data_IF_356773719933
#
_entry.id   IF_356773719933
#
_cell.length_a   1.000
_cell.length_b   1.000
_cell.length_c   1.000
_cell.angle_alpha   90.00
_cell.angle_beta   90.00
_cell.angle_gamma   90.00
#
_symmetry.space_group_name_H-M   'P 1'
#
loop_
_entity.id
_entity.type
_entity.pdbx_description
1 polymer ?
#
# COMPACT_ATOMS: atom_id res chain seq x y z
N UNK A 1 -34.11 -18.94 -14.25
CA UNK A 1 -33.55 -18.00 -13.73
C UNK A 1 -31.88 -18.01 -13.16
N UNK A 2 -31.80 -19.41 -12.99
CA UNK A 2 -29.98 -19.45 -12.97
C UNK A 2 -29.01 -19.54 -14.33
N UNK A 3 -29.51 -18.01 -15.27
CA UNK A 3 -28.13 -17.45 -15.75
C UNK A 3 -28.20 -15.88 -15.97
N UNK A 4 -29.36 -15.67 -15.32
CA UNK A 4 -29.36 -14.31 -15.51
C UNK A 4 -28.72 -13.07 -14.56
N UNK A 5 -27.83 -13.61 -13.80
CA UNK A 5 -27.50 -12.04 -12.60
C UNK A 5 -26.13 -12.23 -13.03
N UNK A 6 -25.39 -13.03 -13.76
CA UNK A 6 -23.93 -13.13 -14.13
C UNK A 6 -22.96 -12.47 -14.81
N UNK A 7 -24.12 -11.53 -15.77
CA UNK A 7 -23.39 -10.53 -16.55
C UNK A 7 -23.51 -9.11 -16.20
N UNK A 8 -23.22 -8.91 -14.72
CA UNK A 8 -23.09 -7.33 -14.01
C UNK A 8 -21.40 -7.31 -14.08
N UNK A 9 -20.54 -8.13 -14.32
CA UNK A 9 -19.33 -8.39 -14.36
C UNK A 9 -19.04 -7.73 -15.71
N UNK A 10 -19.35 -7.39 -16.69
CA UNK A 10 -19.20 -6.76 -17.66
C UNK A 10 -19.61 -5.18 -17.93
N UNK A 11 -20.33 -5.21 -17.17
CA UNK A 11 -20.72 -3.78 -17.04
C UNK A 11 -19.45 -2.52 -17.45
N UNK A 12 -19.61 -1.55 -17.42
CA UNK A 12 -19.17 -0.64 -17.73
C UNK A 12 -18.36 -0.02 -16.79
N UNK A 13 -18.82 0.03 -15.67
CA UNK A 13 -18.37 0.14 -14.15
C UNK A 13 -17.77 -0.69 -13.25
N UNK A 14 -17.81 -1.83 -13.61
CA UNK A 14 -16.59 -3.26 -13.62
C UNK A 14 -15.56 -2.69 -14.24
N UNK A 15 -15.64 -3.09 -15.41
CA UNK A 15 -14.75 -2.61 -16.41
C UNK A 15 -13.73 -1.44 -15.80
N UNK A 16 -14.58 -0.47 -15.57
CA UNK A 16 -13.48 0.61 -14.89
C UNK A 16 -12.97 0.54 -13.56
N UNK A 17 -13.69 0.01 -12.78
CA UNK A 17 -13.21 -0.78 -11.54
C UNK A 17 -11.92 -1.55 -11.65
N UNK A 18 -11.77 -2.45 -12.51
CA UNK A 18 -10.38 -3.17 -12.70
C UNK A 18 -9.71 -2.81 -13.57
N UNK A 19 -9.68 -1.30 -14.49
CA UNK A 19 -8.61 -0.39 -14.84
C UNK A 19 -8.53 0.31 -14.33
N UNK A 20 -9.06 0.75 -12.95
CA UNK A 20 -8.44 1.29 -12.26
C UNK A 20 -7.71 0.73 -10.73
N UNK A 21 -8.04 -0.67 -10.43
CA UNK A 21 -6.96 -1.00 -9.40
C UNK A 21 -5.78 -1.65 -10.61
N UNK A 22 -6.06 -1.88 -11.15
CA UNK A 22 -5.06 -2.65 -12.21
C UNK A 22 -3.93 -1.55 -12.76
N UNK A 23 -4.60 -0.20 -13.52
CA UNK A 23 -3.75 0.85 -13.99
C UNK A 23 -2.47 1.54 -12.55
N UNK A 24 -2.98 2.49 -11.79
CA UNK A 24 -2.21 3.18 -10.85
C UNK A 24 -1.78 1.88 -9.94
N UNK A 25 -2.79 1.30 -9.15
CA UNK A 25 -2.32 -0.15 -8.24
C UNK A 25 -1.74 -0.93 -8.56
N UNK A 26 -1.92 -1.56 -9.96
CA UNK A 26 -0.84 -2.82 -10.36
C UNK A 26 0.19 -1.85 -11.24
N UNK A 27 -0.14 -1.87 -12.21
CA UNK A 27 0.74 -1.70 -13.37
C UNK A 27 1.88 -0.67 -13.09
N UNK A 28 1.52 0.71 -12.44
CA UNK A 28 2.27 2.00 -12.07
C UNK A 28 3.12 1.52 -10.77
N UNK A 29 2.38 0.97 -10.17
CA UNK A 29 3.01 0.66 -9.33
C UNK A 29 4.58 -0.65 -9.32
N UNK A 30 3.96 -1.86 -9.51
CA UNK A 30 5.16 -2.60 -9.37
C UNK A 30 6.31 -1.86 -10.49
N UNK A 31 6.02 -1.06 -11.30
CA UNK A 31 6.77 -0.19 -12.43
C UNK A 31 7.64 0.34 -11.86
N UNK A 32 7.57 1.40 -10.80
CA UNK A 32 8.00 2.22 -10.46
C UNK A 32 8.55 1.60 -8.62
N UNK A 33 8.36 0.77 -8.53
CA UNK A 33 9.16 -0.48 -7.39
C UNK A 33 10.06 -1.20 -8.27
N UNK A 34 9.92 -1.85 -9.27
CA UNK A 34 11.18 -2.38 -10.38
C UNK A 34 12.09 -1.48 -10.15
N UNK A 35 11.61 -0.17 -10.72
CA UNK A 35 12.73 0.86 -10.91
C UNK A 35 13.45 1.46 -9.62
N UNK A 36 12.75 1.31 -8.05
CA UNK A 36 13.04 1.60 -6.97
C UNK A 36 14.08 0.83 -6.75
N UNK A 37 14.32 -0.66 -7.09
CA UNK A 37 14.84 -1.57 -7.13
C UNK A 37 16.29 -1.72 -7.61
N UNK A 38 15.98 -1.74 -8.79
CA UNK A 38 16.79 -1.12 -10.14
C UNK A 38 18.26 0.00 -9.62
N UNK A 39 17.17 1.47 -9.15
CA UNK A 39 18.15 2.07 -8.86
C UNK A 39 18.85 2.59 -7.38
N UNK A 40 18.10 2.00 -6.56
CA UNK A 40 18.43 2.25 -5.03
C UNK A 40 18.69 0.88 -4.28
N UNK A 41 18.75 -0.10 -5.01
CA UNK A 41 19.13 -1.87 -4.66
C UNK A 41 17.74 -2.28 -3.69
N UNK A 42 17.74 -3.39 -3.79
CA UNK A 42 16.43 -4.25 -3.20
C UNK A 42 15.71 -3.95 -1.50
N UNK A 43 17.10 -3.18 -0.77
CA UNK A 43 16.48 -3.03 0.81
C UNK A 43 16.32 -1.78 1.02
N UNK A 44 16.73 -0.82 0.20
CA UNK A 44 15.76 0.36 -0.09
C UNK A 44 14.66 0.10 -0.19
N UNK A 45 14.56 -0.20 -1.52
CA UNK A 45 13.14 0.07 -2.28
C UNK A 45 11.91 -0.43 -1.42
N UNK A 46 12.86 -1.68 -0.68
CA UNK A 46 11.51 -2.00 0.46
C UNK A 46 11.31 -1.68 1.36
N UNK A 47 12.34 -0.26 1.87
CA UNK A 47 11.84 0.26 3.38
C UNK A 47 10.84 1.58 2.48
N UNK A 48 11.15 1.95 0.98
CA UNK A 48 10.13 2.72 0.79
C UNK A 48 8.57 2.41 0.58
N UNK A 49 8.46 0.89 0.89
CA UNK A 49 6.89 0.95 1.29
C UNK A 49 6.45 0.78 2.54
N UNK A 50 7.24 1.24 3.82
CA UNK A 50 6.84 1.63 4.82
C UNK A 50 6.09 2.44 4.85
N UNK A 51 6.90 4.12 3.78
CA UNK A 51 6.06 5.45 3.71
C UNK A 51 4.31 5.48 3.52
N UNK A 52 3.96 4.09 2.55
CA UNK A 52 2.89 3.73 1.90
C UNK A 52 1.37 3.97 3.36
N UNK A 53 2.22 3.43 3.99
CA UNK A 53 1.35 3.36 5.63
C UNK A 53 1.01 4.98 5.94
N UNK A 54 2.18 5.81 5.97
CA UNK A 54 1.72 7.11 6.23
C UNK A 54 0.86 7.49 5.54
N UNK A 55 1.29 7.45 3.76
CA UNK A 55 0.44 7.78 3.17
C UNK A 55 -1.19 7.57 3.01
N UNK A 56 -1.49 6.13 3.03
CA UNK A 56 -2.71 6.23 3.28
C UNK A 56 -3.96 6.64 4.58
N UNK A 57 -2.93 6.50 5.90
CA UNK A 57 -3.55 7.28 6.81
C UNK A 57 -3.63 8.91 6.24
N UNK A 58 -2.72 9.76 5.93
CA UNK A 58 -2.98 10.84 5.70
C UNK A 58 -4.16 11.08 4.56
N UNK A 59 -4.16 10.02 3.46
CA UNK A 59 -5.02 10.13 1.94
C UNK A 59 -6.82 9.83 2.68
N UNK A 60 -6.40 8.96 3.59
CA UNK A 60 -8.03 8.87 4.10
C UNK A 60 -8.32 9.43 5.26
N UNK A 61 -7.68 10.26 5.60
CA UNK A 61 -8.08 11.51 6.52
C UNK A 61 -8.70 12.92 5.39
N UNK A 62 -7.81 13.16 4.47
CA UNK A 62 -8.12 14.30 3.23
C UNK A 62 -9.06 13.89 2.46
N UNK A 63 -9.31 12.53 2.10
CA UNK A 63 -10.39 11.84 0.78
C UNK A 63 -11.29 11.64 1.68
N UNK A 64 -11.66 10.95 2.65
CA UNK A 64 -12.53 9.80 2.80
C UNK A 64 -13.07 10.91 4.10
N UNK A 65 -11.85 12.32 4.59
CA UNK A 65 -12.81 12.60 5.91
C UNK A 65 -13.14 12.04 7.24
N UNK A 66 -12.35 11.26 7.45
CA UNK A 66 -12.10 10.41 8.57
C UNK A 66 -11.68 11.20 9.81
N UNK A 67 -12.24 11.60 10.87
CA UNK A 67 -12.20 12.38 12.19
C UNK A 67 -10.90 11.56 12.69
N UNK A 68 -9.98 12.22 12.81
CA UNK A 68 -8.59 11.34 13.48
C UNK A 68 -9.36 11.33 14.95
N UNK A 69 -9.77 10.01 14.99
CA UNK A 69 -9.84 9.21 16.64
C UNK A 69 -8.76 9.38 17.47
N UNK A 70 -8.74 9.18 18.83
CA UNK A 70 -7.50 8.64 19.60
C UNK A 70 -6.75 7.17 19.16
N UNK A 71 -7.69 6.50 18.90
CA UNK A 71 -7.57 5.36 18.42
C UNK A 71 -6.56 5.32 17.10
N UNK A 72 -6.61 6.33 16.11
CA UNK A 72 -5.97 6.17 15.20
C UNK A 72 -4.62 6.66 15.40
N UNK A 73 -4.62 7.76 15.99
CA UNK A 73 -3.57 8.66 16.93
C UNK A 73 -2.12 7.41 17.41
N UNK A 74 -3.00 5.64 18.70
CA UNK A 74 -2.34 4.95 19.14
C UNK A 74 -1.79 4.20 17.41
N UNK A 75 -2.60 3.67 16.69
CA UNK A 75 -2.20 3.02 15.85
C UNK A 75 -1.08 4.27 14.52
N UNK A 76 -1.43 4.86 14.57
CA UNK A 76 -0.29 5.59 13.84
C UNK A 76 0.87 5.52 14.57
N UNK A 77 1.04 5.75 16.02
CA UNK A 77 2.14 5.76 16.86
C UNK A 77 2.88 3.93 16.77
N UNK A 78 2.19 2.85 16.34
CA UNK A 78 2.30 1.60 16.15
C UNK A 78 3.03 1.60 15.25
N UNK A 79 2.54 2.15 14.11
CA UNK A 79 2.98 2.02 12.48
C UNK A 79 4.69 2.54 12.92
N UNK A 80 4.53 3.99 13.07
CA UNK A 80 5.58 4.68 13.20
C UNK A 80 6.60 3.55 14.40
N UNK A 81 6.90 3.51 15.12
CA UNK A 81 7.49 2.57 16.06
C UNK A 81 7.60 1.51 15.57
N UNK A 82 6.77 0.57 14.45
CA UNK A 82 7.36 -0.76 13.85
C UNK A 82 8.10 -0.18 12.44
N UNK A 83 7.59 0.94 11.92
CA UNK A 83 9.09 0.94 11.29
C UNK A 83 9.98 1.60 11.64
N UNK A 84 10.50 2.30 12.61
CA UNK A 84 11.92 2.83 13.40
C UNK A 84 12.37 1.04 13.82
N UNK A 85 11.62 0.18 14.32
CA UNK A 85 12.30 -1.14 14.20
C UNK A 85 12.66 -1.76 13.35
N UNK A 86 12.14 -1.64 12.37
CA UNK A 86 12.40 -2.52 10.94
C UNK A 86 13.84 -2.13 10.24
N UNK A 87 13.41 -0.82 10.31
CA UNK A 87 14.72 0.74 9.82
C UNK A 87 16.13 0.40 10.45
N UNK A 88 15.59 0.26 11.84
CA UNK A 88 17.04 0.84 12.73
C UNK A 88 17.60 -0.49 13.37
N UNK A 89 17.00 -1.31 13.79
CA UNK A 89 17.39 -2.72 14.25
C UNK A 89 18.01 -3.73 13.35
N UNK A 90 19.47 -3.43 13.23
CA UNK A 90 20.66 -4.30 12.43
C UNK A 90 19.89 -5.90 12.59
N UNK A 91 19.67 -6.69 11.51
CA UNK A 91 19.52 -8.26 12.01
C UNK A 91 20.78 -8.89 12.25
N UNK A 92 20.63 -9.46 13.88
CA UNK A 92 22.81 -9.78 13.68
C UNK A 92 22.75 -10.86 13.21
N UNK A 93 23.52 -10.55 12.85
CA UNK A 93 24.64 -11.51 11.85
C UNK A 93 24.97 -12.98 12.69
N UNK A 94 23.55 -14.10 12.37
CA UNK A 94 24.09 -15.43 12.35
C UNK A 94 25.27 -15.78 11.84
N UNK A 95 26.33 -16.25 13.12
CA UNK A 95 26.75 -17.16 12.88
C UNK A 95 26.99 -18.16 12.33
N UNK A 96 27.26 -18.43 11.24
CA UNK A 96 27.85 -19.35 9.55
C UNK A 96 28.56 -20.20 10.41
#
# INVERSE_FOLDING_TARGET
>A
ELFNDERSAMTINGLLALAYLAGPGGALMYYLYNRSVETLGASRASMLLYLQTVFVAILAYLLLGENLHDYDLVGAAFIVAGIVLATVVKPIPGKA
#
